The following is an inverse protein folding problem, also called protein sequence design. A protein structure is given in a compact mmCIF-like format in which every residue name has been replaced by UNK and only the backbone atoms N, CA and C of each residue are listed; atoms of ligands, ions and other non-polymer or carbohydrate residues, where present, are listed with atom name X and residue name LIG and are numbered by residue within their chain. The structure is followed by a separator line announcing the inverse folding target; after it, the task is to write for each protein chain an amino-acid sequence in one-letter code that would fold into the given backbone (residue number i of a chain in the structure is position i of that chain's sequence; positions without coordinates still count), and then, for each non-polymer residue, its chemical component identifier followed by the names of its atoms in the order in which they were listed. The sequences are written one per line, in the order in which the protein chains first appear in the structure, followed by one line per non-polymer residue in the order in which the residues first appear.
data_IF_137203750718
#
_entry.id   IF_137203750718
#
_cell.length_a   1.000
_cell.length_b   1.000
_cell.length_c   1.000
_cell.angle_alpha   90.00
_cell.angle_beta   90.00
_cell.angle_gamma   90.00
#
_symmetry.space_group_name_H-M   'P 1'
#
loop_
_entity.id
_entity.type
_entity.pdbx_description
1 polymer ?
#
# COMPACT_ATOMS: atom_id res chain seq x y z
N UNK A 1 7.24 16.84 -14.45
CA UNK A 1 7.11 17.02 -12.60
C UNK A 1 6.83 16.11 -12.06
N UNK A 2 7.84 15.42 -10.67
CA UNK A 2 7.33 14.61 -10.23
C UNK A 2 6.72 14.43 -8.94
N UNK A 3 5.43 14.05 -8.74
CA UNK A 3 4.31 14.50 -7.82
C UNK A 3 4.13 12.78 -7.29
N UNK A 4 3.68 13.13 -6.29
CA UNK A 4 3.85 11.76 -4.71
C UNK A 4 2.08 11.53 -5.29
N UNK A 5 1.56 9.90 -4.96
CA UNK A 5 0.37 10.20 -5.29
C UNK A 5 0.20 8.15 -4.56
N UNK A 6 0.92 8.21 -3.57
CA UNK A 6 0.57 7.16 -2.82
C UNK A 6 1.95 6.65 -2.00
N UNK A 7 1.37 5.19 -1.62
CA UNK A 7 2.25 4.93 -0.64
C UNK A 7 2.03 3.31 -0.59
N UNK A 8 3.22 1.66 -0.97
CA UNK A 8 3.26 0.99 -0.27
C UNK A 8 3.71 1.11 1.47
N UNK A 9 2.77 0.37 2.00
CA UNK A 9 3.20 -0.22 3.47
C UNK A 9 3.46 -1.20 3.27
N UNK A 10 4.57 -1.82 3.98
CA UNK A 10 4.56 -3.07 4.50
C UNK A 10 4.31 -3.70 5.97
N UNK A 11 3.35 -4.67 6.09
CA UNK A 11 3.08 -5.00 7.27
C UNK A 11 3.22 -6.28 8.08
N UNK A 12 3.93 -6.69 9.22
CA UNK A 12 3.95 -7.84 9.56
C UNK A 12 3.00 -8.53 10.23
N UNK A 13 2.44 -9.32 9.52
CA UNK A 13 0.88 -9.80 10.10
C UNK A 13 0.88 -11.33 9.29
N UNK A 14 0.32 -12.38 9.41
CA UNK A 14 0.25 -13.73 9.21
C UNK A 14 -1.17 -13.42 8.09
N UNK A 15 -1.25 -13.97 6.64
CA UNK A 15 -1.96 -13.79 5.67
C UNK A 15 -2.49 -12.50 5.60
N UNK A 16 -3.60 -12.08 4.69
CA UNK A 16 -4.20 -10.98 4.24
C UNK A 16 -4.66 -10.15 5.30
N UNK A 17 -4.14 -9.06 5.39
CA UNK A 17 -4.56 -7.65 6.46
C UNK A 17 -5.73 -7.19 6.19
N UNK A 18 -6.92 -7.05 7.09
CA UNK A 18 -8.04 -6.25 7.08
C UNK A 18 -7.65 -4.77 7.61
N UNK A 19 -7.11 -3.96 6.85
CA UNK A 19 -6.42 -2.60 6.74
C UNK A 19 -8.07 -1.89 6.34
N UNK A 20 -7.78 -0.72 6.39
CA UNK A 20 -8.83 0.35 6.18
C UNK A 20 -8.49 0.66 4.65
N UNK A 21 -10.08 0.20 3.74
CA UNK A 21 -9.89 0.84 2.31
C UNK A 21 -9.98 1.89 1.51
N UNK A 22 -10.12 2.89 2.45
CA UNK A 22 -9.63 4.39 2.53
C UNK A 22 -8.98 4.97 3.15
N UNK A 23 -8.19 6.02 2.71
CA UNK A 23 -8.04 7.25 4.28
C UNK A 23 -7.29 8.68 3.63
N UNK A 24 -8.63 9.43 3.45
CA UNK A 24 -8.11 10.93 2.78
C UNK A 24 -8.65 10.78 1.57
N UNK A 25 -7.37 11.21 0.28
CA UNK A 25 -7.73 10.95 -0.89
C UNK A 25 -6.54 9.46 -1.06
N UNK A 26 -6.10 8.96 -0.45
CA UNK A 26 -5.82 7.15 -0.83
C UNK A 26 -6.90 6.03 -0.92
N UNK A 27 -6.68 5.19 -1.88
CA UNK A 27 -7.47 4.28 -1.66
C UNK A 27 -7.03 2.61 -1.80
N UNK A 28 -6.90 1.58 -0.98
CA UNK A 28 -6.19 0.43 -1.00
C UNK A 28 -6.55 -0.21 -2.65
N UNK A 29 -5.20 0.13 -3.36
CA UNK A 29 -5.43 -0.56 -4.44
C UNK A 29 -5.35 -2.22 -4.58
N UNK A 30 -4.43 -2.62 -3.66
CA UNK A 30 -4.47 -4.07 -3.71
C UNK A 30 -3.64 -4.12 -2.30
N UNK A 31 -3.58 -5.49 -2.18
CA UNK A 31 -2.69 -5.81 -1.56
C UNK A 31 -1.77 -7.32 -2.03
N UNK A 32 -0.50 -7.54 -1.81
CA UNK A 32 0.09 -8.49 -2.43
C UNK A 32 1.50 -9.29 -1.08
N UNK A 33 1.34 -10.82 -1.77
CA UNK A 33 2.74 -11.06 -0.92
C UNK A 33 3.74 -11.51 -1.82
N UNK A 34 4.71 -11.54 -1.44
CA UNK A 34 5.93 -12.01 -2.51
C UNK A 34 6.10 -11.25 -3.57
N UNK A 35 5.34 -10.24 -4.27
CA UNK A 35 4.74 -9.51 -5.39
C UNK A 35 3.66 -9.25 -6.06
N UNK A 36 3.30 -10.95 -5.65
CA UNK A 36 2.00 -11.74 -6.26
C UNK A 36 0.65 -11.08 -5.44
N UNK A 37 -0.26 -10.62 -5.91
CA UNK A 37 -1.77 -9.92 -5.68
C UNK A 37 -2.31 -10.65 -5.25
N UNK A 38 -3.02 -10.78 -3.39
CA UNK A 38 -3.82 -11.60 -2.68
C UNK A 38 -4.99 -10.91 -2.30
N UNK A 39 -5.11 -9.60 -2.62
CA UNK A 39 -6.51 -8.68 -2.36
C UNK A 39 -6.71 -8.11 -3.78
N UNK A 40 -7.19 -7.61 -4.20
CA UNK A 40 -8.82 -8.53 -3.98
C UNK A 40 -9.20 -10.11 -4.33
N UNK A 41 -9.67 -10.89 -4.11
CA UNK A 41 -9.49 -12.08 -3.86
C UNK A 41 -9.77 -12.01 -5.53
N UNK A 42 -9.98 -13.47 -6.33
CA UNK A 42 -8.83 -14.59 -5.51
C UNK A 42 -7.73 -14.42 -5.12
N UNK A 43 -6.66 -14.88 -4.34
CA UNK A 43 -5.46 -15.29 -4.27
C UNK A 43 -4.82 -16.97 -4.31
N UNK A 44 -4.32 -16.80 -5.33
CA UNK A 44 -3.56 -18.07 -6.48
C UNK A 44 -3.10 -18.76 -4.75
N UNK A 45 -3.30 -20.15 -5.44
CA UNK A 45 -2.79 -21.39 -4.25
C UNK A 45 -1.11 -20.86 -3.90
N UNK A 46 -0.47 -20.64 -2.99
CA UNK A 46 0.70 -19.88 -2.53
C UNK A 46 1.29 -20.13 -1.33
N UNK A 47 2.53 -20.53 -0.93
CA UNK A 47 2.78 -19.77 0.32
C UNK A 47 3.05 -18.48 0.16
N UNK A 48 2.53 -18.34 1.72
CA UNK A 48 2.57 -16.61 2.07
C UNK A 48 3.27 -16.46 3.09
N UNK A 49 4.37 -15.16 3.19
CA UNK A 49 4.80 -14.93 4.22
C UNK A 49 4.08 -13.93 5.19
N UNK A 50 4.86 -14.15 6.40
CA UNK A 50 4.09 -12.72 7.21
C UNK A 50 4.27 -11.18 7.19
N UNK A 51 4.63 -10.85 5.72
CA UNK A 51 5.20 -9.39 5.18
C UNK A 51 4.37 -9.05 4.27
N UNK A 52 2.55 -9.15 4.18
CA UNK A 52 1.70 -8.51 3.01
C UNK A 52 2.35 -6.85 2.93
N UNK A 53 2.52 -6.43 1.60
CA UNK A 53 2.47 -4.95 1.07
C UNK A 53 1.24 -4.87 0.90
N UNK A 54 0.72 -3.70 1.36
CA UNK A 54 -0.76 -2.75 1.18
C UNK A 54 -0.22 -1.43 0.25
N UNK A 55 -0.96 -1.24 -0.85
CA UNK A 55 -0.71 -0.63 -1.48
C UNK A 55 -1.48 0.73 -1.80
N UNK A 56 -1.49 1.51 -1.25
CA UNK A 56 -2.51 2.94 -0.69
C UNK A 56 -2.20 3.95 -2.48
N UNK A 57 -3.20 4.45 -3.35
CA UNK A 57 -2.43 5.18 -3.99
C UNK A 57 -4.44 6.37 -4.51
N UNK A 58 -3.62 7.29 -4.78
CA UNK A 58 -4.52 8.79 -5.17
C UNK A 58 -4.38 8.88 -6.12
N UNK A 59 -5.80 9.60 -7.14
CA UNK A 59 -5.78 9.82 -8.38
C UNK A 59 -4.71 11.55 -8.57
N UNK A 60 -5.22 12.04 -7.20
CA UNK A 60 -4.71 13.10 -7.18
C UNK A 60 -3.40 13.48 -6.71
N UNK A 61 -2.63 14.40 -6.76
CA UNK A 61 -1.36 14.55 -5.83
C UNK A 61 -1.98 14.66 -4.41
N UNK A 62 -0.68 13.87 -3.36
CA UNK A 62 -0.70 14.14 -2.18
C UNK A 62 0.49 14.18 -1.40
N UNK A 63 0.32 14.62 -0.20
CA UNK A 63 1.55 15.38 0.35
C UNK A 63 2.64 14.24 1.16
N UNK A 64 3.89 14.27 1.74
CA UNK A 64 4.17 13.53 2.89
C UNK A 64 3.55 13.43 4.13
N UNK A 65 2.76 14.80 4.24
CA UNK A 65 2.15 15.02 5.50
C UNK A 65 0.86 13.66 5.56
N UNK A 66 0.44 13.90 4.03
CA UNK A 66 -0.75 12.68 4.12
C UNK A 66 -0.48 11.10 4.09
N UNK A 67 0.74 10.85 3.83
CA UNK A 67 1.28 9.57 4.38
C UNK A 67 1.67 9.29 5.57
N UNK A 68 2.32 10.69 6.33
CA UNK A 68 2.57 9.88 7.59
C UNK A 68 1.21 10.19 8.32
N UNK A 69 0.13 10.87 8.08
CA UNK A 69 -1.16 10.39 8.52
C UNK A 69 -1.66 8.97 8.39
N UNK A 70 -1.68 8.54 7.16
CA UNK A 70 -2.01 6.96 6.62
C UNK A 70 -1.52 6.02 7.90
N UNK A 71 0.37 6.28 7.79
CA UNK A 71 1.19 5.21 8.54
C UNK A 71 0.57 5.33 9.83
N UNK A 72 0.38 6.85 10.61
CA UNK A 72 0.28 6.98 11.92
C UNK A 72 -1.28 6.33 11.81
N UNK A 73 -2.28 6.57 11.33
CA UNK A 73 -4.07 5.62 11.46
C UNK A 73 -3.54 4.16 11.43
N UNK A 74 -2.87 3.63 10.62
CA UNK A 74 -2.74 1.94 10.81
C UNK A 74 -2.07 1.52 12.15
N UNK A 75 -0.99 2.84 12.96
CA UNK A 75 -0.03 2.39 13.94
C UNK A 75 -0.96 2.52 14.91
N UNK A 76 -1.99 3.46 15.03
CA UNK A 76 -3.36 3.59 15.74
C UNK A 76 -4.42 2.33 15.71
N UNK A 77 -4.35 1.80 14.45
CA UNK A 77 -5.40 0.46 14.46
C UNK A 77 -4.57 -0.86 15.61
N UNK A 78 -3.73 -0.45 15.39
CA UNK A 78 -2.87 -1.81 15.88
C UNK A 78 -1.89 -2.54 15.14
N UNK A 79 -1.79 -1.58 13.66
CA UNK A 79 -0.96 -2.65 12.63
C UNK A 79 0.79 -2.12 13.09
N UNK A 80 1.19 -3.68 12.85
CA UNK A 80 2.49 -3.00 13.10
C UNK A 80 3.24 -3.27 11.57
N UNK A 81 3.46 -1.90 11.15
CA UNK A 81 4.22 -1.56 9.98
C UNK A 81 6.03 -2.05 9.98
N UNK A 82 6.35 -2.00 8.97
CA UNK A 82 8.58 -2.46 8.95
C UNK A 82 9.21 -1.35 7.90
N UNK A 83 8.18 -1.22 6.99
CA UNK A 83 8.66 -0.33 5.39
C UNK A 83 7.32 0.29 5.25
N UNK A 84 7.85 1.95 4.90
CA UNK A 84 6.88 2.35 3.58
C UNK A 84 7.84 2.22 2.50
N UNK A 85 7.09 2.71 1.34
CA UNK A 85 7.59 3.39 0.03
C UNK A 85 6.85 4.17 -0.41
N UNK A 86 7.19 5.71 -1.11
CA UNK A 86 6.25 6.34 -1.41
C UNK A 86 6.11 5.71 -2.94
N UNK A 87 5.17 6.48 -3.56
CA UNK A 87 4.55 5.74 -5.03
C UNK A 87 4.50 7.38 -5.69
N UNK A 88 5.47 7.60 -6.54
CA UNK A 88 5.28 8.69 -7.25
C UNK A 88 5.07 8.50 -8.96
N UNK A 89 4.40 9.79 -9.22
CA UNK A 89 4.20 9.86 -10.89
C UNK A 89 5.13 10.62 -11.50
N UNK A 90 5.94 10.66 -12.36
CA UNK A 90 7.02 11.59 -13.40
C UNK A 90 5.79 12.05 -14.93
N UNK A 91 5.60 13.27 -14.81
CA UNK A 91 5.07 13.65 -16.16
C UNK A 91 3.93 12.68 -16.55
N UNK A 92 3.22 11.98 -15.55
CA UNK A 92 2.10 11.59 -15.72
C UNK A 92 1.98 9.85 -15.62
N UNK A 93 3.22 9.60 -15.78
CA UNK A 93 3.60 8.32 -16.22
C UNK A 93 4.21 7.38 -14.49
N UNK A 94 3.67 6.35 -13.86
CA UNK A 94 4.19 5.75 -12.70
C UNK A 94 5.77 5.45 -12.40
N UNK A 95 6.22 5.46 -11.66
CA UNK A 95 7.64 5.21 -11.46
C UNK A 95 7.66 3.90 -10.44
N UNK A 96 6.61 3.01 -10.34
CA UNK A 96 6.72 1.93 -9.65
C UNK A 96 5.98 0.82 -10.83
N UNK A 97 6.11 -0.34 -10.56
CA UNK A 97 5.72 -1.63 -11.05
C UNK A 97 4.34 -1.95 -10.08
N UNK A 98 3.66 -2.81 -11.07
CA UNK A 98 2.41 -3.43 -10.70
C UNK A 98 2.86 -4.58 -9.83
N UNK A 99 1.85 -5.27 -9.57
CA UNK A 99 2.11 -6.54 -8.75
C UNK A 99 1.80 -7.39 -9.46
N UNK A 100 2.17 -8.71 -9.86
CA UNK A 100 2.26 -9.85 -10.72
C UNK A 100 0.77 -10.83 -10.39
#
# INVERSE_FOLDING_TARGET
MMNLHGVDVYLWHQGTPDVPKEYGAMRLLFISNRGTKVYPPPAPDMELLDWPRCRYLSDAEVTDADIDALVGHLTGLGWKWTKTQKLFRKDGVDQFSQPY
#
